data_IF_521868855269
#
_entry.id   IF_521868855269
#
_cell.length_a   1.000
_cell.length_b   1.000
_cell.length_c   1.000
_cell.angle_alpha   90.00
_cell.angle_beta   90.00
_cell.angle_gamma   90.00
#
_symmetry.space_group_name_H-M   'P 1'
#
loop_
_entity.id
_entity.type
_entity.pdbx_description
1 polymer ?
#
# COMPACT_ATOMS: atom_id res chain seq x y z
N UNK A 1 53.51 -30.12 10.45
CA UNK A 1 52.53 -29.66 9.81
C UNK A 1 51.25 -30.09 9.78
N UNK A 2 50.39 -28.79 10.64
CA UNK A 2 49.06 -28.77 10.33
C UNK A 2 48.41 -28.49 9.42
N UNK A 3 46.83 -29.12 9.48
CA UNK A 3 46.55 -28.41 7.98
C UNK A 3 45.41 -27.12 8.35
N UNK A 4 46.27 -26.23 7.70
CA UNK A 4 44.50 -24.93 7.72
C UNK A 4 43.02 -25.23 7.58
N UNK A 5 42.96 -25.27 8.57
CA UNK A 5 41.20 -25.36 8.44
C UNK A 5 40.42 -23.56 7.99
N UNK A 6 40.42 -23.74 6.84
CA UNK A 6 39.71 -22.46 6.47
C UNK A 6 38.02 -23.09 6.84
N UNK A 7 37.42 -22.54 8.09
CA UNK A 7 35.93 -22.68 7.84
C UNK A 7 35.50 -21.58 7.14
N UNK A 8 34.78 -21.48 5.86
CA UNK A 8 33.94 -20.46 5.82
C UNK A 8 32.54 -20.93 6.82
N UNK A 9 32.44 -19.20 7.90
CA UNK A 9 31.03 -19.44 8.61
C UNK A 9 30.35 -19.19 7.57
N UNK A 10 29.26 -20.06 7.10
CA UNK A 10 27.95 -20.01 6.54
C UNK A 10 27.74 -18.84 7.03
N UNK A 11 27.82 -18.06 7.06
CA UNK A 11 26.56 -16.69 7.47
C UNK A 11 25.67 -17.07 7.41
N UNK A 12 24.63 -16.86 8.28
CA UNK A 12 22.69 -17.34 8.21
C UNK A 12 22.28 -16.59 7.25
N UNK A 13 21.84 -16.72 6.33
CA UNK A 13 20.93 -16.11 5.01
C UNK A 13 20.07 -15.28 6.15
N UNK A 14 19.76 -13.69 5.36
CA UNK A 14 18.93 -12.79 6.21
C UNK A 14 18.04 -13.09 5.72
N UNK A 15 17.12 -12.81 6.28
CA UNK A 15 15.46 -12.97 6.07
C UNK A 15 14.73 -11.27 6.36
N UNK A 16 13.86 -11.00 4.69
CA UNK A 16 13.60 -10.16 5.11
C UNK A 16 12.06 -10.53 4.96
N UNK A 17 11.41 -9.66 6.29
CA UNK A 17 9.52 -10.07 6.24
C UNK A 17 9.30 -8.99 5.56
N UNK A 18 8.55 -8.82 4.40
CA UNK A 18 7.67 -7.94 3.64
C UNK A 18 5.82 -8.23 3.47
N UNK A 19 5.33 -7.27 4.31
CA UNK A 19 3.95 -6.93 4.15
C UNK A 19 3.36 -6.64 2.91
N UNK A 20 2.53 -6.46 2.04
CA UNK A 20 1.79 -5.77 0.94
C UNK A 20 1.12 -6.35 0.50
N UNK A 21 0.09 -5.44 -0.47
CA UNK A 21 -0.73 -6.13 -1.18
C UNK A 21 -0.11 -7.43 -2.35
N UNK A 22 -1.24 -8.35 -2.45
CA UNK A 22 -1.31 -8.82 -3.48
C UNK A 22 -0.65 -8.16 -4.55
N UNK A 23 0.24 -9.04 -5.72
CA UNK A 23 0.39 -8.63 -6.98
C UNK A 23 1.14 -7.08 -7.36
N UNK A 24 1.63 -6.71 -6.26
CA UNK A 24 2.66 -5.11 -6.01
C UNK A 24 3.81 -5.42 -6.65
N UNK A 25 4.71 -6.47 -6.00
CA UNK A 25 5.51 -6.69 -6.25
C UNK A 25 6.08 -7.94 -7.65
N UNK A 26 6.84 -7.84 -8.90
CA UNK A 26 7.16 -8.91 -9.73
C UNK A 26 7.89 -10.17 -9.39
N UNK A 27 7.52 -10.91 -9.28
CA UNK A 27 8.27 -12.54 -8.73
C UNK A 27 9.95 -12.03 -9.25
N UNK A 28 10.03 -11.64 -10.77
CA UNK A 28 11.30 -11.70 -10.76
C UNK A 28 12.48 -10.43 -9.72
N UNK A 29 11.43 -9.28 -9.89
CA UNK A 29 12.68 -8.43 -9.05
C UNK A 29 12.45 -8.74 -7.81
N UNK A 30 11.44 -9.44 -6.60
CA UNK A 30 11.77 -10.14 -5.58
C UNK A 30 13.13 -11.11 -5.61
N UNK A 31 13.04 -12.09 -6.98
CA UNK A 31 14.07 -12.80 -7.04
C UNK A 31 15.49 -12.28 -7.24
N UNK A 32 15.30 -11.37 -8.01
CA UNK A 32 16.96 -10.59 -7.89
C UNK A 32 17.37 -9.32 -6.85
N UNK A 33 16.28 -9.20 -5.69
CA UNK A 33 16.86 -8.82 -5.11
C UNK A 33 17.23 -9.73 -4.00
N UNK A 34 16.66 -10.56 -3.96
CA UNK A 34 17.32 -11.84 -3.03
C UNK A 34 18.86 -12.70 -3.60
N UNK A 35 19.11 -12.32 -4.93
CA UNK A 35 19.97 -12.66 -5.21
C UNK A 35 21.04 -12.00 -5.26
N UNK A 36 20.89 -10.35 -5.09
CA UNK A 36 22.00 -8.96 -4.90
C UNK A 36 22.04 -8.85 -3.60
N UNK A 37 21.31 -9.06 -2.81
CA UNK A 37 21.72 -8.85 -1.22
C UNK A 37 21.40 -10.19 -0.49
N UNK A 38 21.61 -11.20 -1.11
CA UNK A 38 22.10 -12.57 -0.15
C UNK A 38 20.80 -12.71 0.65
N UNK A 39 20.01 -12.86 0.61
CA UNK A 39 18.71 -12.49 1.47
C UNK A 39 17.82 -13.61 0.93
N UNK A 40 16.74 -14.01 1.96
CA UNK A 40 15.68 -14.59 1.29
C UNK A 40 14.15 -13.70 1.65
N UNK A 41 13.14 -13.31 0.77
CA UNK A 41 11.85 -12.61 0.93
C UNK A 41 10.77 -13.66 1.45
N UNK A 42 10.12 -13.33 2.53
CA UNK A 42 9.22 -13.85 2.93
C UNK A 42 7.88 -12.77 2.32
N UNK A 43 7.51 -12.78 1.96
CA UNK A 43 6.27 -12.31 1.42
C UNK A 43 4.93 -11.98 1.56
N UNK A 44 4.10 -11.58 2.33
CA UNK A 44 2.89 -12.31 3.44
C UNK A 44 2.41 -10.72 2.57
N UNK A 45 0.80 -11.18 2.12
CA UNK A 45 0.00 -10.40 1.45
C UNK A 45 -1.34 -10.02 2.77
N UNK A 46 -2.15 -8.77 2.54
CA UNK A 46 -3.13 -8.45 2.53
C UNK A 46 -4.23 -7.76 1.82
N UNK A 47 -5.43 -8.20 2.35
CA UNK A 47 -6.64 -7.56 1.61
C UNK A 47 -7.11 -6.10 1.69
N UNK A 48 -7.12 -5.48 2.62
CA UNK A 48 -7.13 -4.31 3.46
C UNK A 48 -6.50 -3.51 4.16
N UNK A 49 -6.45 -2.52 4.72
CA UNK A 49 -5.47 -1.15 5.67
C UNK A 49 -5.31 -1.95 6.88
N UNK A 50 -7.02 -1.77 7.22
CA UNK A 50 -7.82 -2.23 8.44
C UNK A 50 -6.96 -3.77 8.77
N UNK A 51 -6.85 -4.77 7.91
CA UNK A 51 -6.48 -5.99 8.22
C UNK A 51 -4.54 -6.03 8.76
N UNK A 52 -4.02 -5.06 7.87
CA UNK A 52 -2.58 -4.76 7.84
C UNK A 52 -2.56 -4.04 9.45
N UNK A 53 -3.15 -2.52 9.87
CA UNK A 53 -3.36 -2.31 10.97
C UNK A 53 -3.51 -3.41 12.31
N UNK A 54 -4.39 -3.91 12.37
CA UNK A 54 -5.11 -5.04 13.61
C UNK A 54 -3.80 -6.39 13.51
N UNK A 55 -3.02 -6.46 12.14
CA UNK A 55 -1.96 -7.61 12.68
C UNK A 55 -0.92 -7.20 13.42
N UNK A 56 -0.85 -5.78 12.96
CA UNK A 56 0.48 -4.98 13.38
C UNK A 56 0.48 -4.32 14.86
N UNK A 57 -0.59 -3.96 15.22
CA UNK A 57 -1.07 -3.89 16.88
C UNK A 57 -1.13 -5.07 17.39
N UNK A 58 -1.35 -6.53 16.84
CA UNK A 58 -1.26 -7.58 17.81
C UNK A 58 0.14 -7.72 18.39
N UNK A 59 1.21 -6.93 17.83
CA UNK A 59 2.65 -7.46 18.07
C UNK A 59 2.71 -9.08 17.64
N UNK A 60 2.44 -9.63 16.88
CA UNK A 60 2.79 -10.87 16.57
C UNK A 60 3.19 -10.76 15.59
N UNK A 61 4.16 -9.69 15.10
CA UNK A 61 4.47 -9.60 13.38
C UNK A 61 5.66 -8.86 13.10
N UNK A 62 7.09 -9.88 13.05
CA UNK A 62 8.47 -9.89 12.84
C UNK A 62 8.50 -9.13 11.18
N UNK A 63 7.53 -7.75 10.95
CA UNK A 63 7.43 -7.63 9.60
C UNK A 63 8.59 -6.12 9.50
N UNK A 64 9.47 -6.55 8.53
CA UNK A 64 10.71 -5.40 7.96
C UNK A 64 10.42 -4.25 7.29
N UNK A 65 9.28 -4.68 6.47
CA UNK A 65 8.83 -3.60 5.68
C UNK A 65 7.23 -3.76 5.31
N UNK A 66 6.32 -2.90 5.74
CA UNK A 66 5.34 -2.99 5.21
C UNK A 66 4.84 -1.89 4.33
N UNK A 67 3.62 -1.99 3.68
CA UNK A 67 3.12 -1.11 2.22
C UNK A 67 2.01 -0.90 2.01
N UNK A 68 1.77 0.27 3.35
CA UNK A 68 -0.10 0.71 3.40
C UNK A 68 0.04 1.65 2.36
N UNK A 69 -1.56 2.10 2.62
CA UNK A 69 -1.53 3.16 2.06
C UNK A 69 -1.47 4.37 2.52
N UNK A 70 -1.33 5.61 2.05
CA UNK A 70 -1.27 6.65 2.34
C UNK A 70 -1.89 7.46 3.48
N UNK A 71 -2.99 7.46 3.58
CA UNK A 71 -3.59 7.46 5.54
C UNK A 71 -3.64 6.52 6.09
N UNK A 72 -3.39 5.48 5.75
CA UNK A 72 -3.21 4.27 6.85
C UNK A 72 -1.56 4.30 7.37
N UNK A 73 -1.03 4.86 6.78
CA UNK A 73 0.56 5.18 6.69
C UNK A 73 0.60 6.80 7.93
N UNK A 74 -0.46 7.81 8.09
CA UNK A 74 -0.54 8.70 8.67
C UNK A 74 -0.79 8.17 9.87
N UNK A 75 -2.09 7.31 10.02
CA UNK A 75 -2.52 6.50 11.46
C UNK A 75 -1.24 5.63 11.85
N UNK A 76 -0.52 4.92 11.01
CA UNK A 76 0.35 4.32 11.61
C UNK A 76 1.51 4.87 12.54
N UNK A 77 1.79 6.13 12.34
CA UNK A 77 2.83 7.48 12.36
C UNK A 77 1.97 7.78 13.82
N UNK A 78 1.21 7.98 14.13
CA UNK A 78 0.67 8.67 14.84
C UNK A 78 0.51 8.23 16.12
N UNK A 79 0.07 6.45 15.74
CA UNK A 79 0.18 5.46 16.63
C UNK A 79 1.75 4.87 17.29
N UNK A 80 2.64 5.41 16.61
CA UNK A 80 4.09 4.69 16.96
C UNK A 80 4.23 3.83 16.68
N UNK A 81 4.04 3.52 15.66
CA UNK A 81 3.78 1.71 14.71
C UNK A 81 5.11 1.51 13.86
N UNK A 82 5.63 3.00 13.82
CA UNK A 82 6.23 2.34 12.32
C UNK A 82 7.69 3.49 12.80
N UNK A 83 9.11 2.65 12.80
CA UNK A 83 10.72 3.13 13.01
C UNK A 83 10.86 3.89 12.07
N UNK A 84 11.82 4.88 12.45
CA UNK A 84 12.51 6.09 11.28
C UNK A 84 12.65 5.30 10.61
N UNK A 85 13.12 6.13 9.16
CA UNK A 85 14.05 5.28 8.55
C UNK A 85 15.71 6.38 8.72
N UNK A 86 16.75 5.17 8.15
CA UNK A 86 17.95 5.80 7.90
C UNK A 86 18.22 6.75 6.33
N UNK A 87 17.78 7.85 6.50
CA UNK A 87 17.84 8.58 4.87
C UNK A 87 19.52 8.40 4.67
N UNK A 88 20.53 8.28 5.15
CA UNK A 88 21.57 8.22 4.74
C UNK A 88 21.59 7.11 3.86
N UNK A 89 20.79 5.52 4.15
CA UNK A 89 21.08 4.91 3.55
C UNK A 89 20.17 4.29 2.80
N UNK A 90 19.35 5.45 2.22
CA UNK A 90 18.34 5.34 1.31
C UNK A 90 18.52 6.27 0.07
N UNK A 91 19.42 6.18 -1.24
CA UNK A 91 19.93 7.23 -2.21
C UNK A 91 19.17 6.93 -3.01
N UNK A 92 18.32 6.09 -3.45
CA UNK A 92 17.19 6.15 -4.50
C UNK A 92 16.03 7.51 -4.50
N UNK A 93 15.71 7.97 -3.69
CA UNK A 93 15.00 8.66 -3.33
C UNK A 93 14.81 10.39 -4.57
N UNK A 94 15.97 10.13 -4.65
CA UNK A 94 15.99 11.74 -5.48
C UNK A 94 15.65 11.20 -7.03
N UNK A 95 15.59 10.20 -7.45
CA UNK A 95 14.83 9.09 -9.01
C UNK A 95 13.36 9.51 -8.53
N UNK A 96 12.67 10.02 -7.57
CA UNK A 96 11.12 10.17 -7.29
C UNK A 96 10.77 11.62 -7.96
N UNK A 97 9.50 11.37 -8.36
CA UNK A 97 9.32 12.74 -8.80
C UNK A 97 8.51 13.84 -7.39
N UNK A 98 9.17 15.14 -7.89
CA UNK A 98 9.30 15.91 -6.41
C UNK A 98 8.10 15.98 -5.64
N UNK A 99 6.79 15.55 -6.86
CA UNK A 99 5.70 16.40 -6.07
C UNK A 99 5.37 14.95 -5.33
N UNK A 100 6.39 13.67 -4.93
CA UNK A 100 6.20 12.36 -3.89
C UNK A 100 6.79 12.55 -3.31
N UNK A 101 8.07 13.59 -2.66
CA UNK A 101 9.15 13.44 -1.89
C UNK A 101 8.28 14.25 -1.16
N UNK A 102 8.36 14.29 0.03
CA UNK A 102 7.55 14.74 1.34
C UNK A 102 6.19 14.83 1.09
N UNK A 103 5.43 13.24 1.39
CA UNK A 103 4.17 13.52 1.42
C UNK A 103 3.18 14.31 2.59
N UNK A 104 2.19 15.22 2.23
CA UNK A 104 1.54 15.63 3.33
C UNK A 104 1.39 14.71 4.71
N UNK A 105 1.44 13.49 4.16
CA UNK A 105 1.34 12.46 5.41
C UNK A 105 2.45 12.08 6.30
N UNK A 106 3.97 12.41 5.69
CA UNK A 106 4.77 12.18 6.45
C UNK A 106 5.74 13.55 5.79
N UNK A 107 5.70 14.13 6.14
CA UNK A 107 6.26 15.86 5.62
C UNK A 107 7.49 15.80 5.52
N UNK A 108 8.49 15.22 6.62
CA UNK A 108 9.75 15.35 6.71
C UNK A 108 10.12 14.04 6.10
N UNK A 109 9.85 12.84 5.97
CA UNK A 109 10.00 11.67 5.40
C UNK A 109 10.76 10.53 5.83
N UNK A 110 10.03 10.63 7.35
CA UNK A 110 11.01 10.67 7.73
C UNK A 110 10.33 8.48 8.41
N UNK A 111 9.61 8.89 7.76
CA UNK A 111 9.00 7.32 8.30
C UNK A 111 8.70 6.31 6.84
N UNK A 112 8.22 6.96 5.71
CA UNK A 112 7.58 6.93 4.38
C UNK A 112 8.56 6.48 3.26
N UNK A 113 8.93 5.79 2.23
CA UNK A 113 9.05 6.61 1.05
C UNK A 113 7.89 6.15 -0.12
N UNK A 114 8.13 6.89 -1.04
CA UNK A 114 6.24 6.78 -1.93
C UNK A 114 7.05 5.31 -2.75
N UNK A 115 6.04 4.26 -2.97
CA UNK A 115 6.64 3.62 -3.58
C UNK A 115 6.04 3.60 -5.54
N UNK A 116 4.10 3.91 -5.15
CA UNK A 116 3.13 3.98 -5.91
C UNK A 116 2.04 4.78 -5.74
N UNK A 117 1.73 5.47 -7.25
CA UNK A 117 0.60 6.27 -6.97
C UNK A 117 -0.34 6.05 -8.05
N UNK A 118 -1.40 6.16 -7.54
CA UNK A 118 -2.47 5.64 -8.81
C UNK A 118 -3.89 6.45 -8.29
N UNK A 119 -4.64 6.06 -9.39
CA UNK A 119 -6.41 6.87 -9.59
C UNK A 119 -6.99 5.75 -9.40
N UNK A 120 -8.52 5.77 -8.68
CA UNK A 120 -9.45 5.19 -8.86
C UNK A 120 -10.61 5.60 -9.71
N UNK A 121 -11.01 4.55 -10.56
CA UNK A 121 -12.19 5.08 -11.88
C UNK A 121 -13.36 4.15 -11.99
N UNK A 122 -14.41 3.95 -12.91
CA UNK A 122 -14.77 3.47 -13.40
C UNK A 122 -14.55 2.65 -14.89
N UNK A 123 -14.71 1.06 -14.21
CA UNK A 123 -13.93 0.28 -15.09
C UNK A 123 -15.40 -0.41 -16.04
N UNK A 124 -15.60 -0.64 -17.07
CA UNK A 124 -17.05 -1.35 -17.35
C UNK A 124 -16.77 -2.06 -18.94
N UNK A 125 -17.64 -2.66 -19.08
CA UNK A 125 -17.78 -3.96 -20.08
C UNK A 125 -18.46 -3.58 -21.23
N UNK A 126 -17.67 -2.46 -22.42
CA UNK A 126 -17.98 -2.40 -23.31
C UNK A 126 -18.94 -3.20 -24.36
N UNK A 127 -18.74 -4.43 -23.84
CA UNK A 127 -19.73 -5.28 -25.02
C UNK A 127 -21.21 -4.70 -24.71
N UNK A 128 -21.28 -4.90 -23.21
CA UNK A 128 -23.07 -4.75 -22.24
C UNK A 128 -23.32 -2.89 -22.02
N UNK A 129 -22.17 -2.63 -22.08
CA UNK A 129 -22.27 -1.27 -21.56
C UNK A 129 -22.12 -0.35 -22.83
N UNK A 130 -23.07 0.50 -23.28
CA UNK A 130 -22.97 0.84 -24.57
C UNK A 130 -22.93 2.67 -24.28
N UNK A 131 -23.49 3.27 -23.38
CA UNK A 131 -23.28 4.87 -22.84
C UNK A 131 -22.33 4.64 -22.12
N UNK A 132 -21.10 5.45 -21.96
CA UNK A 132 -19.76 5.27 -21.19
C UNK A 132 -20.08 6.13 -20.19
N UNK A 133 -20.09 5.73 -18.83
CA UNK A 133 -19.91 6.19 -17.93
C UNK A 133 -19.07 7.55 -17.44
N UNK A 134 -19.48 8.43 -17.14
CA UNK A 134 -18.98 9.73 -16.76
C UNK A 134 -18.94 10.38 -15.59
N UNK A 135 -19.97 9.83 -14.68
CA UNK A 135 -20.02 10.03 -12.82
C UNK A 135 -20.25 9.10 -12.20
N UNK A 136 -19.61 9.55 -11.04
CA UNK A 136 -19.95 7.99 -10.30
C UNK A 136 -21.04 7.69 -9.94
N UNK A 137 -22.12 8.86 -10.21
CA UNK A 137 -23.32 8.57 -9.87
C UNK A 137 -24.31 7.55 -11.18
N UNK A 138 -23.47 7.50 -11.85
CA UNK A 138 -23.95 6.62 -12.87
C UNK A 138 -23.54 4.79 -12.13
N UNK A 139 -23.15 4.92 -10.89
CA UNK A 139 -22.73 3.29 -10.87
C UNK A 139 -24.47 3.02 -9.57
N UNK A 140 -25.08 3.94 -9.78
CA UNK A 140 -26.63 4.03 -9.10
C UNK A 140 -27.37 4.20 -9.90
N UNK A 141 -27.51 4.11 -11.26
CA UNK A 141 -28.71 3.47 -11.90
C UNK A 141 -29.28 1.72 -12.29
N UNK A 142 -30.47 2.16 -12.20
CA UNK A 142 -31.06 0.76 -11.71
C UNK A 142 -31.31 -0.23 -12.72
N UNK A 143 -30.60 0.31 -13.92
CA UNK A 143 -30.00 -0.97 -15.07
C UNK A 143 -29.09 -1.47 -14.93
N UNK A 144 -28.07 -0.76 -13.55
CA UNK A 144 -26.45 -1.34 -12.94
C UNK A 144 -27.48 -2.47 -11.96
N UNK A 145 -28.04 -2.45 -11.36
CA UNK A 145 -28.18 -2.97 -9.83
C UNK A 145 -28.31 -4.83 -10.02
N UNK A 146 -27.27 -5.13 -8.98
CA UNK A 146 -26.82 -6.55 -8.84
C UNK A 146 -25.88 -7.22 -10.04
N UNK A 147 -25.14 -5.46 -11.02
CA UNK A 147 -23.57 -6.18 -11.79
C UNK A 147 -22.62 -4.77 -11.46
N UNK A 148 -23.03 -4.24 -10.17
CA UNK A 148 -21.76 -3.44 -9.62
C UNK A 148 -20.84 -3.89 -8.45
N UNK A 149 -19.57 -4.09 -9.04
CA UNK A 149 -18.68 -4.77 -8.02
C UNK A 149 -17.57 -3.60 -7.79
N UNK A 150 -17.28 -3.53 -6.36
CA UNK A 150 -16.83 -2.48 -5.47
C UNK A 150 -15.24 -2.91 -4.71
N UNK A 151 -14.44 -2.19 -4.74
CA UNK A 151 -13.21 -2.68 -3.95
C UNK A 151 -13.52 -3.04 -2.77
N UNK A 152 -12.92 -4.12 -2.22
CA UNK A 152 -12.98 -4.11 -1.07
C UNK A 152 -12.32 -3.43 0.39
N UNK A 153 -12.26 -2.54 0.20
CA UNK A 153 -11.52 -0.95 0.46
C UNK A 153 -12.20 0.29 1.21
N UNK A 154 -12.85 0.18 2.20
CA UNK A 154 -13.93 1.14 3.00
C UNK A 154 -13.47 2.95 2.83
N UNK A 155 -12.62 2.88 2.31
CA UNK A 155 -11.59 4.06 2.49
C UNK A 155 -12.35 4.62 0.66
N UNK A 156 -12.28 3.68 -0.48
CA UNK A 156 -12.09 3.56 -1.62
C UNK A 156 -13.72 4.16 -1.86
N UNK A 157 -14.67 2.86 -1.12
CA UNK A 157 -16.25 2.93 -1.37
C UNK A 157 -16.78 4.47 -0.64
N UNK A 158 -16.47 4.95 0.34
CA UNK A 158 -17.04 5.82 0.80
C UNK A 158 -16.25 7.07 0.04
N UNK A 159 -15.52 6.90 -0.13
CA UNK A 159 -15.15 8.02 -1.02
C UNK A 159 -15.39 8.00 -2.52
N UNK A 160 -16.24 7.30 -2.94
CA UNK A 160 -17.25 7.24 -4.21
C UNK A 160 -18.34 7.76 -3.98
N UNK A 161 -19.24 7.41 -2.72
CA UNK A 161 -20.24 8.11 -2.44
C UNK A 161 -20.04 9.64 -2.12
N UNK A 162 -18.98 10.31 -1.34
CA UNK A 162 -18.74 11.07 -1.44
C UNK A 162 -18.84 11.64 -2.58
N UNK A 163 -18.10 11.82 -3.62
CA UNK A 163 -17.69 12.07 -4.81
C UNK A 163 -19.20 12.23 -5.53
N UNK A 164 -20.02 11.30 -5.21
CA UNK A 164 -21.26 11.34 -5.96
C UNK A 164 -22.38 12.43 -5.42
N UNK A 165 -22.52 12.80 -4.00
CA UNK A 165 -22.76 13.87 -3.62
C UNK A 165 -21.66 14.92 -3.65
N UNK A 166 -21.10 15.10 -4.35
CA UNK A 166 -19.88 16.82 -4.61
C UNK A 166 -19.18 17.09 -3.53
N UNK A 167 -19.09 15.78 -2.55
CA UNK A 167 -17.98 16.31 -1.33
C UNK A 167 -16.84 15.66 -1.94
N UNK A 168 -15.97 16.15 -1.24
CA UNK A 168 -14.42 15.69 -0.71
C UNK A 168 -14.21 14.44 -0.33
N UNK A 169 -13.10 13.78 -0.71
CA UNK A 169 -12.80 12.13 -0.16
C UNK A 169 -11.99 12.62 1.02
N UNK A 170 -11.86 13.38 1.36
CA UNK A 170 -11.44 13.63 2.37
C UNK A 170 -11.97 14.55 3.32
N UNK A 171 -13.42 14.64 2.90
CA UNK A 171 -14.55 14.92 4.06
C UNK A 171 -14.36 14.10 5.33
N UNK A 172 -14.44 14.82 6.81
CA UNK A 172 -14.36 14.68 8.06
C UNK A 172 -15.60 15.15 8.43
N UNK A 173 -16.28 15.89 8.12
CA UNK A 173 -17.86 15.82 8.61
C UNK A 173 -18.55 14.85 8.49
N UNK A 174 -18.66 14.37 9.54
CA UNK A 174 -19.85 12.78 10.22
C UNK A 174 -20.79 13.23 9.26
N UNK A 175 -21.30 14.25 9.47
CA UNK A 175 -23.10 13.79 8.43
C UNK A 175 -22.71 13.74 6.59
N UNK A 176 -22.10 14.32 6.29
CA UNK A 176 -21.60 13.83 5.01
C UNK A 176 -21.17 12.13 4.95
N UNK A 177 -20.34 12.13 5.97
CA UNK A 177 -19.98 10.29 5.62
C UNK A 177 -20.80 9.68 5.89
N UNK A 178 -21.40 10.10 6.80
CA UNK A 178 -22.99 9.05 7.64
C UNK A 178 -24.05 8.88 5.85
N UNK A 179 -24.34 9.98 5.60
CA UNK A 179 -25.25 10.25 4.31
C UNK A 179 -24.73 9.15 3.15
N UNK A 180 -23.61 9.04 2.63
CA UNK A 180 -22.78 8.17 2.24
C UNK A 180 -23.24 6.85 2.21
#
# INVERSE_FOLDING_TARGET
SAPDGNTKSGGDTQVLNLYSWADNFSPDVLSDFEKKYNCKINYDVFANNEELLAKIQAGGSEYDVIQPSDYMAATMIKLNLLEKLDKSKIKNTENMLPALQNPPYDPSGDYSVVYTWGVTGIAYNTKYIKDTPRSWNDLWKDEYKGRVILLNDNREVIGMGLKKDGHSVNSKDPNEVTQT
#
